data_IF_858123245617
#
_entry.id   IF_858123245617
#
_cell.length_a   1.000
_cell.length_b   1.000
_cell.length_c   1.000
_cell.angle_alpha   90.00
_cell.angle_beta   90.00
_cell.angle_gamma   90.00
#
_symmetry.space_group_name_H-M   'P 1'
#
loop_
_entity.id
_entity.type
_entity.pdbx_description
1 polymer ?
#
# COMPACT_ATOMS: atom_id res chain seq x y z
N UNK A 1 -18.26 23.21 43.69
CA UNK A 1 -17.99 23.85 42.12
C UNK A 1 -19.34 23.22 41.20
N UNK A 2 -19.85 24.69 40.69
CA UNK A 2 -21.12 24.21 39.90
C UNK A 2 -20.13 23.64 38.31
N UNK A 3 -20.26 22.36 38.09
CA UNK A 3 -20.04 21.80 36.94
C UNK A 3 -20.77 22.93 35.15
N UNK A 4 -21.78 22.87 35.77
CA UNK A 4 -22.77 23.26 34.80
C UNK A 4 -21.66 25.15 34.16
N UNK A 5 -21.25 25.55 34.68
CA UNK A 5 -20.48 27.17 34.27
C UNK A 5 -19.42 26.91 33.47
N UNK A 6 -18.90 25.22 33.42
CA UNK A 6 -17.82 25.01 31.99
C UNK A 6 -18.75 24.71 30.43
N UNK A 7 -20.60 24.58 30.67
CA UNK A 7 -20.98 23.96 29.80
C UNK A 7 -22.03 25.24 28.82
N UNK A 8 -22.31 24.95 28.27
CA UNK A 8 -23.14 25.83 26.94
C UNK A 8 -24.03 25.03 26.50
N UNK A 9 -25.34 24.66 26.77
CA UNK A 9 -26.40 24.01 26.09
C UNK A 9 -27.05 24.76 25.48
N UNK A 10 -26.24 24.20 24.66
CA UNK A 10 -27.57 24.88 23.33
C UNK A 10 -28.54 24.20 22.97
N UNK A 11 -28.86 22.79 22.57
CA UNK A 11 -29.81 21.88 22.66
C UNK A 11 -29.46 20.64 23.17
N UNK A 12 -30.98 19.91 23.13
CA UNK A 12 -30.95 18.64 23.95
C UNK A 12 -29.38 17.74 23.77
N UNK A 13 -29.32 17.61 22.65
CA UNK A 13 -27.86 16.95 21.77
C UNK A 13 -27.09 17.62 21.57
N UNK A 14 -26.75 19.01 22.00
CA UNK A 14 -25.95 19.84 21.55
C UNK A 14 -25.02 20.58 23.05
N UNK A 15 -24.22 19.98 23.47
CA UNK A 15 -23.76 20.53 24.88
C UNK A 15 -22.25 20.77 24.48
N UNK A 16 -21.92 21.74 24.92
CA UNK A 16 -20.41 22.56 24.46
C UNK A 16 -19.54 23.33 25.52
N UNK A 17 -17.99 23.47 25.50
CA UNK A 17 -17.70 23.83 26.42
C UNK A 17 -17.42 25.10 25.72
N UNK A 18 -17.78 26.29 27.29
CA UNK A 18 -17.93 27.64 27.05
C UNK A 18 -16.78 28.30 26.81
N UNK A 19 -16.66 28.61 25.47
CA UNK A 19 -15.48 29.47 24.88
C UNK A 19 -15.03 28.99 23.71
N UNK A 20 -15.64 27.66 23.40
CA UNK A 20 -15.35 26.66 22.25
C UNK A 20 -16.48 25.93 21.39
N UNK A 21 -15.82 26.03 20.53
CA UNK A 21 -16.60 25.29 19.53
C UNK A 21 -16.69 23.76 19.56
N UNK A 22 -15.89 23.28 21.04
CA UNK A 22 -15.94 21.73 21.53
C UNK A 22 -16.70 20.81 22.32
N UNK A 23 -17.34 19.85 21.68
CA UNK A 23 -18.49 19.35 22.00
C UNK A 23 -17.87 18.40 23.46
N UNK A 24 -19.02 18.42 24.73
CA UNK A 24 -18.81 17.43 25.84
C UNK A 24 -17.87 15.53 25.17
N UNK A 25 -18.70 15.35 23.94
CA UNK A 25 -18.19 14.50 23.43
C UNK A 25 -17.03 14.48 22.75
N UNK A 26 -16.94 14.99 22.17
CA UNK A 26 -15.01 14.97 22.16
C UNK A 26 -13.89 14.90 22.47
N UNK A 27 -14.19 15.35 24.03
CA UNK A 27 -13.45 14.88 25.24
C UNK A 27 -13.38 13.42 25.58
N UNK A 28 -15.01 13.56 25.51
CA UNK A 28 -15.42 11.81 25.82
C UNK A 28 -15.17 10.74 25.36
N UNK A 29 -15.00 11.06 23.90
CA UNK A 29 -14.42 10.13 22.97
C UNK A 29 -13.31 9.94 23.08
N UNK A 30 -12.28 10.23 23.92
CA UNK A 30 -10.79 10.32 23.69
C UNK A 30 -10.91 9.60 25.60
N UNK A 31 -11.82 9.86 26.39
CA UNK A 31 -11.67 9.42 27.65
C UNK A 31 -12.00 7.40 27.59
N UNK A 32 -13.14 7.68 26.76
CA UNK A 32 -14.03 6.10 26.56
C UNK A 32 -12.70 5.20 25.59
N UNK A 33 -12.28 5.67 24.76
CA UNK A 33 -10.80 5.15 24.18
C UNK A 33 -9.50 4.98 25.13
N UNK A 34 -10.04 5.00 26.32
CA UNK A 34 -8.71 4.97 27.31
C UNK A 34 -7.51 6.33 27.54
N UNK A 35 -7.90 7.30 27.13
CA UNK A 35 -7.01 8.53 27.07
C UNK A 35 -6.81 8.74 28.42
N UNK A 36 -6.37 9.21 28.93
CA UNK A 36 -5.67 9.99 30.14
C UNK A 36 -5.67 11.34 29.83
N UNK A 37 -6.31 12.40 30.71
CA UNK A 37 -6.86 14.02 30.51
C UNK A 37 -5.26 14.75 29.99
N UNK A 38 -4.02 14.40 29.94
CA UNK A 38 -2.88 14.72 29.87
C UNK A 38 -2.71 14.50 28.56
N UNK A 39 -3.14 13.09 28.08
CA UNK A 39 -3.36 12.70 26.79
C UNK A 39 -4.13 13.41 26.02
N UNK A 40 -5.55 13.85 26.45
CA UNK A 40 -6.27 14.48 25.72
C UNK A 40 -6.26 15.82 25.31
N UNK A 41 -5.53 16.53 26.07
CA UNK A 41 -4.80 17.72 26.33
C UNK A 41 -3.83 18.01 24.90
N UNK A 42 -2.99 16.82 24.89
CA UNK A 42 -2.05 16.85 24.13
C UNK A 42 -3.13 16.79 22.60
N UNK A 43 -3.99 15.89 22.34
CA UNK A 43 -4.74 16.03 21.23
C UNK A 43 -5.98 17.17 20.78
N UNK A 44 -6.19 17.85 21.91
CA UNK A 44 -7.06 19.08 22.00
C UNK A 44 -6.25 20.07 23.00
N UNK A 45 -5.53 20.99 21.98
CA UNK A 45 -4.22 21.82 22.59
C UNK A 45 -5.08 23.35 22.88
N UNK A 46 -6.36 23.54 22.24
CA UNK A 46 -7.01 24.91 22.55
C UNK A 46 -7.63 25.09 23.77
N UNK A 47 -7.92 23.71 24.72
CA UNK A 47 -8.55 23.26 25.72
C UNK A 47 -7.61 23.48 26.93
N UNK A 48 -8.14 23.92 28.37
CA UNK A 48 -6.82 23.58 29.35
C UNK A 48 -7.62 22.28 29.96
N UNK A 49 -6.87 21.97 31.07
CA UNK A 49 -6.83 20.58 31.91
C UNK A 49 -7.89 20.78 32.89
N UNK A 50 -8.16 21.58 33.53
CA UNK A 50 -9.59 21.86 34.30
C UNK A 50 -10.97 21.75 33.23
N UNK A 51 -11.38 22.14 32.14
CA UNK A 51 -12.43 22.16 31.28
C UNK A 51 -12.33 20.49 31.12
N UNK A 52 -11.07 19.72 30.67
CA UNK A 52 -11.20 18.12 30.47
C UNK A 52 -11.83 17.89 31.71
N UNK A 53 -10.92 18.10 33.35
CA UNK A 53 -11.28 17.23 34.16
C UNK A 53 -12.93 17.54 34.50
N UNK A 54 -13.38 19.01 34.54
CA UNK A 54 -14.58 19.42 34.51
C UNK A 54 -15.90 18.59 33.57
N UNK A 55 -15.41 17.83 32.52
CA UNK A 55 -16.35 17.39 31.57
C UNK A 55 -16.18 15.84 32.11
N UNK A 56 -14.81 14.98 33.00
CA UNK A 56 -15.10 13.99 33.34
C UNK A 56 -15.71 14.00 34.28
N UNK A 57 -15.86 14.61 35.44
CA UNK A 57 -16.36 14.79 36.24
C UNK A 57 -17.91 14.79 36.20
N UNK A 58 -18.35 15.90 35.50
CA UNK A 58 -19.91 15.57 34.97
C UNK A 58 -20.20 14.44 34.32
N UNK A 59 -19.31 14.24 33.66
CA UNK A 59 -19.43 13.19 32.86
C UNK A 59 -19.60 11.62 33.78
N UNK A 60 -19.18 11.39 34.97
CA UNK A 60 -18.96 10.67 36.01
C UNK A 60 -20.28 10.57 36.76
N UNK A 61 -21.06 11.67 37.20
CA UNK A 61 -21.52 12.42 37.93
C UNK A 61 -22.70 11.53 37.30
N UNK A 62 -22.74 12.17 36.02
CA UNK A 62 -24.66 11.69 35.11
C UNK A 62 -24.19 10.94 34.01
N UNK A 63 -23.79 10.06 33.90
CA UNK A 63 -23.50 8.74 33.22
C UNK A 63 -24.23 8.32 32.71
N UNK A 64 -25.87 7.98 33.33
CA UNK A 64 -26.87 7.31 32.47
C UNK A 64 -27.61 8.64 31.23
N UNK A 65 -27.66 9.48 31.62
CA UNK A 65 -27.96 11.01 31.12
C UNK A 65 -26.99 11.36 30.02
N UNK A 66 -25.75 11.17 29.94
CA UNK A 66 -24.72 11.43 29.03
C UNK A 66 -24.30 10.61 28.24
N UNK A 67 -24.47 8.70 28.43
CA UNK A 67 -24.77 8.31 27.62
C UNK A 67 -26.07 8.25 26.70
N UNK A 68 -26.93 8.09 27.31
CA UNK A 68 -28.39 8.72 26.39
C UNK A 68 -27.89 9.86 24.86
N UNK A 69 -27.69 10.82 25.78
CA UNK A 69 -27.03 12.09 25.11
C UNK A 69 -26.28 11.82 23.88
N UNK A 70 -24.60 11.36 24.09
CA UNK A 70 -23.94 10.36 22.92
C UNK A 70 -24.50 9.47 22.23
N UNK A 71 -25.81 8.44 22.14
CA UNK A 71 -26.17 7.89 21.31
C UNK A 71 -27.16 8.55 20.70
N UNK A 72 -28.09 9.70 20.97
CA UNK A 72 -28.31 10.53 20.27
C UNK A 72 -27.33 11.23 19.06
N UNK A 73 -26.89 12.06 20.23
CA UNK A 73 -25.78 12.50 18.64
C UNK A 73 -25.04 11.84 17.59
N UNK A 74 -24.34 10.13 18.69
CA UNK A 74 -24.15 9.40 17.03
C UNK A 74 -25.24 9.17 16.58
N UNK A 75 -26.35 8.96 16.25
CA UNK A 75 -27.77 8.79 15.23
C UNK A 75 -27.14 9.61 14.59
N UNK A 76 -27.76 11.01 15.15
CA UNK A 76 -28.04 11.93 14.21
C UNK A 76 -26.58 12.27 13.23
N UNK A 77 -25.64 12.16 13.88
CA UNK A 77 -24.59 12.20 12.78
C UNK A 77 -23.98 10.88 11.80
N UNK A 78 -24.77 10.01 12.00
CA UNK A 78 -24.80 9.04 11.03
C UNK A 78 -25.74 9.32 10.13
N UNK A 79 -27.19 9.72 10.80
CA UNK A 79 -28.43 10.03 9.65
C UNK A 79 -27.93 11.04 8.58
N UNK A 80 -27.02 12.23 9.23
CA UNK A 80 -26.85 13.27 8.59
C UNK A 80 -26.15 12.72 7.78
N UNK A 81 -24.93 11.67 7.87
CA UNK A 81 -23.79 11.12 6.82
C UNK A 81 -24.48 10.34 5.84
N UNK A 82 -25.38 9.92 6.34
CA UNK A 82 -26.30 9.13 5.25
C UNK A 82 -27.09 10.17 4.17
N UNK A 83 -27.87 10.98 4.93
CA UNK A 83 -28.35 11.88 4.08
C UNK A 83 -27.16 12.72 2.94
N UNK A 84 -25.74 13.20 3.68
CA UNK A 84 -25.10 13.96 2.67
C UNK A 84 -24.53 12.51 1.49
N UNK A 85 -24.20 11.34 1.81
CA UNK A 85 -24.08 10.31 0.69
C UNK A 85 -24.90 10.51 -0.22
N UNK A 86 -26.24 10.28 0.25
CA UNK A 86 -27.50 9.87 -1.01
C UNK A 86 -27.40 11.59 -1.43
N UNK A 87 -27.49 12.34 -0.99
CA UNK A 87 -27.58 14.01 -1.54
C UNK A 87 -26.16 14.82 -2.11
N UNK A 88 -25.53 13.67 -2.24
CA UNK A 88 -23.98 14.15 -2.95
C UNK A 88 -24.14 14.93 -4.01
N UNK A 89 -23.38 16.07 -4.14
CA UNK A 89 -23.38 16.92 -5.02
C UNK A 89 -22.83 16.13 -6.38
N UNK A 90 -23.06 16.59 -7.42
CA UNK A 90 -22.42 16.56 -8.85
C UNK A 90 -20.86 16.25 -8.60
N UNK A 91 -20.36 17.54 -8.34
CA UNK A 91 -18.39 17.51 -8.10
C UNK A 91 -18.06 17.08 -6.92
N UNK A 92 -18.89 16.32 -5.73
CA UNK A 92 -18.68 15.42 -4.68
C UNK A 92 -18.25 13.81 -5.58
N UNK A 93 -19.42 13.31 -6.30
CA UNK A 93 -19.11 12.23 -6.68
C UNK A 93 -18.12 11.97 -8.01
N UNK A 94 -17.66 13.72 -8.85
CA UNK A 94 -16.80 13.68 -10.08
C UNK A 94 -15.24 13.51 -9.29
N UNK A 95 -15.06 14.07 -7.93
CA UNK A 95 -14.10 13.77 -6.96
C UNK A 95 -13.83 12.60 -6.32
N UNK A 96 -14.75 11.85 -6.00
CA UNK A 96 -14.86 10.65 -5.34
C UNK A 96 -14.38 9.76 -6.11
N UNK A 97 -14.89 10.14 -7.70
CA UNK A 97 -14.56 8.72 -8.59
C UNK A 97 -12.68 9.26 -9.26
N UNK A 98 -12.72 10.74 -9.63
CA UNK A 98 -11.03 10.79 -9.66
C UNK A 98 -9.85 10.21 -9.06
N UNK A 99 -10.41 10.37 -7.12
CA UNK A 99 -9.53 9.35 -6.59
C UNK A 99 -9.56 7.73 -6.50
N UNK A 100 -10.89 7.06 -6.84
CA UNK A 100 -10.89 5.84 -6.58
C UNK A 100 -10.10 5.44 -8.25
N UNK A 101 -10.33 6.40 -9.44
CA UNK A 101 -9.71 6.13 -10.90
C UNK A 101 -7.89 6.01 -9.84
N UNK A 102 -7.79 7.02 -9.69
CA UNK A 102 -6.35 7.28 -9.61
C UNK A 102 -5.60 6.35 -8.69
N UNK A 103 -6.77 5.81 -7.47
CA UNK A 103 -5.88 4.59 -6.80
C UNK A 103 -5.52 3.76 -7.37
N UNK A 104 -7.03 2.97 -8.32
CA UNK A 104 -6.73 1.62 -9.42
C UNK A 104 -5.03 2.01 -10.04
N UNK A 105 -4.78 2.88 -10.41
CA UNK A 105 -4.28 3.50 -11.34
C UNK A 105 -2.86 2.74 -10.85
N UNK A 106 -2.73 3.49 -8.98
CA UNK A 106 -1.64 3.66 -8.43
C UNK A 106 -1.68 1.91 -8.51
N UNK A 107 -2.65 1.15 -7.94
CA UNK A 107 -2.67 -0.35 -7.50
C UNK A 107 -2.07 -1.16 -8.82
N UNK A 108 -2.33 -0.39 -9.91
CA UNK A 108 -1.79 -1.25 -10.99
C UNK A 108 -0.77 -1.40 -11.47
N UNK A 109 -0.08 -0.12 -11.54
CA UNK A 109 1.02 0.35 -11.34
C UNK A 109 2.37 -0.41 -10.62
N UNK A 110 1.77 -0.53 -8.87
CA UNK A 110 2.46 -1.56 -8.26
C UNK A 110 2.51 -3.02 -8.34
N UNK A 111 1.70 -3.27 -8.76
CA UNK A 111 1.51 -4.41 -9.22
C UNK A 111 2.46 -4.93 -10.61
N UNK A 112 2.35 -4.39 -11.48
CA UNK A 112 3.33 -4.60 -12.83
C UNK A 112 4.90 -4.25 -12.62
N UNK A 113 5.26 -3.17 -11.37
CA UNK A 113 6.38 -3.15 -10.64
C UNK A 113 7.04 -4.64 -10.48
N UNK A 114 6.00 -5.23 -9.07
CA UNK A 114 6.29 -6.36 -8.61
C UNK A 114 6.64 -7.36 -9.74
N UNK A 115 5.68 -7.58 -10.45
CA UNK A 115 5.95 -8.49 -11.51
C UNK A 115 7.27 -8.79 -12.50
N UNK A 116 7.18 -7.07 -12.83
CA UNK A 116 8.46 -6.83 -13.34
C UNK A 116 9.96 -7.48 -12.11
N UNK A 117 10.01 -6.73 -11.39
CA UNK A 117 11.22 -7.69 -10.28
C UNK A 117 11.26 -9.13 -10.32
N UNK A 118 10.10 -9.97 -9.78
CA UNK A 118 9.72 -11.15 -9.77
C UNK A 118 10.58 -11.90 -11.01
N UNK A 119 10.65 -11.00 -12.29
CA UNK A 119 10.71 -11.79 -13.56
C UNK A 119 12.55 -11.45 -13.77
N UNK A 120 12.82 -10.24 -13.08
CA UNK A 120 14.18 -9.97 -13.10
C UNK A 120 15.07 -11.15 -12.22
N UNK A 121 14.29 -11.33 -11.25
CA UNK A 121 14.69 -12.21 -9.83
C UNK A 121 15.04 -13.90 -10.48
N UNK A 122 14.00 -13.96 -11.20
CA UNK A 122 13.95 -15.38 -11.95
C UNK A 122 14.95 -15.28 -13.41
N UNK A 123 14.83 -14.40 -14.21
CA UNK A 123 15.90 -14.18 -15.31
C UNK A 123 17.55 -14.57 -14.32
N UNK A 124 18.03 -13.82 -13.15
CA UNK A 124 19.19 -14.16 -12.38
C UNK A 124 19.40 -15.13 -12.01
N UNK A 125 18.23 -15.76 -11.73
CA UNK A 125 18.00 -17.37 -10.92
C UNK A 125 18.85 -18.30 -12.47
N UNK A 126 17.99 -18.33 -12.99
CA UNK A 126 18.08 -18.92 -14.33
C UNK A 126 19.46 -18.78 -15.04
N UNK A 127 20.29 -17.54 -15.18
CA UNK A 127 21.32 -17.25 -15.72
C UNK A 127 22.20 -18.00 -14.56
N UNK A 128 22.42 -17.94 -13.37
CA UNK A 128 23.20 -18.55 -12.09
C UNK A 128 23.01 -20.15 -12.34
N UNK A 129 21.89 -20.46 -12.41
CA UNK A 129 21.42 -21.93 -12.54
C UNK A 129 22.21 -22.40 -14.02
N UNK A 130 22.82 -21.92 -15.34
CA UNK A 130 23.00 -22.14 -16.22
C UNK A 130 24.62 -21.73 -15.95
N UNK A 131 25.27 -20.97 -15.43
CA UNK A 131 26.62 -20.87 -14.98
C UNK A 131 26.85 -22.13 -13.81
N UNK A 132 26.68 -22.30 -13.30
CA UNK A 132 26.89 -23.45 -12.24
C UNK A 132 26.65 -24.91 -12.63
N UNK A 133 25.77 -24.72 -13.83
CA UNK A 133 25.58 -26.53 -14.82
C UNK A 133 27.28 -26.81 -14.89
N UNK A 134 27.04 -28.28 -14.45
CA UNK A 134 28.82 -28.88 -15.04
C UNK A 134 28.86 -28.97 -16.79
N UNK A 135 28.19 -28.33 -17.54
CA UNK A 135 28.53 -28.02 -19.16
C UNK A 135 29.69 -27.63 -19.24
N UNK A 136 30.54 -27.81 -19.96
CA UNK A 136 32.27 -27.61 -20.81
C UNK A 136 31.89 -26.16 -20.77
N UNK A 137 32.48 -25.22 -20.31
CA UNK A 137 33.09 -23.70 -20.49
C UNK A 137 32.81 -23.32 -22.28
N UNK A 138 32.07 -22.80 -22.48
CA UNK A 138 31.44 -22.32 -23.74
C UNK A 138 33.14 -21.60 -23.98
N UNK A 139 33.90 -22.28 -24.95
CA UNK A 139 35.17 -21.80 -25.90
C UNK A 139 35.04 -21.23 -27.05
N UNK A 140 36.09 -20.80 -27.38
CA UNK A 140 36.05 -20.68 -28.79
C UNK A 140 35.90 -22.07 -30.17
N UNK A 141 36.61 -22.71 -29.60
CA UNK A 141 36.26 -23.91 -30.60
C UNK A 141 35.17 -24.52 -30.19
N UNK A 142 34.40 -24.68 -28.83
CA UNK A 142 32.41 -24.65 -29.35
C UNK A 142 31.92 -24.33 -30.22
N UNK A 143 32.00 -22.91 -29.86
CA UNK A 143 31.33 -22.10 -31.42
C UNK A 143 31.89 -22.61 -32.24
N UNK A 144 33.07 -22.80 -33.01
CA UNK A 144 33.36 -22.87 -34.28
C UNK A 144 33.11 -24.37 -34.95
N UNK A 145 32.97 -25.52 -33.69
CA UNK A 145 32.26 -26.71 -34.14
C UNK A 145 30.70 -26.72 -34.23
N UNK A 146 29.87 -25.69 -33.26
CA UNK A 146 28.37 -25.52 -33.35
C UNK A 146 28.26 -24.77 -35.06
N UNK A 147 29.06 -24.12 -35.14
CA UNK A 147 28.98 -23.11 -36.63
C UNK A 147 29.18 -24.38 -37.78
N UNK A 148 30.15 -25.01 -37.47
CA UNK A 148 31.05 -25.85 -38.75
C UNK A 148 29.68 -27.17 -38.79
N UNK A 149 28.61 -27.39 -38.26
CA UNK A 149 27.72 -28.43 -37.62
C UNK A 149 26.56 -27.77 -38.12
N UNK A 150 26.33 -26.73 -38.40
CA UNK A 150 25.44 -25.83 -38.91
C UNK A 150 25.00 -25.65 -40.25
N UNK A 151 26.10 -25.82 -40.72
CA UNK A 151 26.45 -26.35 -42.51
C UNK A 151 25.96 -27.46 -42.92
N UNK A 152 24.91 -26.81 -43.58
CA UNK A 152 24.17 -28.47 -44.57
C UNK A 152 25.41 -29.19 -45.13
N UNK A 153 25.63 -30.90 -44.91
CA UNK A 153 26.41 -31.50 -45.44
C UNK A 153 27.80 -31.60 -44.97
N UNK A 154 28.18 -30.37 -44.38
CA UNK A 154 29.74 -29.92 -43.33
C UNK A 154 30.40 -31.00 -42.97
N UNK A 155 29.15 -31.37 -41.85
CA UNK A 155 29.38 -32.85 -40.81
C UNK A 155 29.61 -34.29 -41.67
N UNK A 156 29.43 -34.31 -42.72
CA UNK A 156 29.92 -35.15 -44.20
C UNK A 156 31.24 -35.24 -44.34
N UNK A 157 31.47 -34.09 -44.94
CA UNK A 157 32.57 -33.58 -45.49
C UNK A 157 33.73 -33.62 -44.83
N UNK A 158 33.11 -33.23 -43.23
CA UNK A 158 34.69 -33.37 -41.93
C UNK A 158 34.88 -35.33 -41.47
N UNK A 159 33.69 -35.80 -42.22
CA UNK A 159 33.97 -36.91 -41.71
C UNK A 159 35.16 -37.69 -42.65
N UNK A 160 34.80 -37.34 -43.65
CA UNK A 160 34.90 -37.86 -44.99
C UNK A 160 36.65 -37.82 -44.98
N UNK A 161 36.95 -35.72 -44.96
CA UNK A 161 38.39 -35.71 -44.96
C UNK A 161 39.17 -36.35 -43.90
N UNK A 162 38.49 -36.40 -42.36
CA UNK A 162 39.14 -37.66 -41.42
C UNK A 162 39.34 -38.82 -41.55
N UNK A 163 38.78 -39.52 -42.40
CA UNK A 163 39.18 -40.93 -42.86
C UNK A 163 39.50 -41.05 -44.25
N UNK A 164 40.18 -39.76 -44.81
CA UNK A 164 41.10 -40.04 -46.11
C UNK A 164 42.62 -40.00 -45.58
N UNK A 165 42.77 -41.18 -45.89
CA UNK A 165 44.80 -40.83 -45.93
C UNK A 165 45.90 -40.36 -46.23
N UNK A 166 46.55 -40.10 -45.38
CA UNK A 166 47.55 -38.33 -45.48
C UNK A 166 47.87 -38.58 -46.78
N UNK A 167 48.49 -40.04 -47.31
CA UNK A 167 49.19 -40.26 -48.86
C UNK A 167 48.00 -39.90 -50.35
N UNK A 168 46.55 -39.26 -49.50
CA UNK A 168 45.09 -38.87 -51.16
C UNK A 168 45.33 -37.60 -50.50
N UNK A 169 45.83 -37.30 -49.65
CA UNK A 169 45.30 -35.58 -49.16
C UNK A 169 46.10 -34.74 -50.19
N UNK A 170 45.21 -33.80 -50.68
CA UNK A 170 46.65 -32.81 -52.09
C UNK A 170 47.19 -31.92 -50.93
N UNK A 171 48.13 -32.21 -51.52
CA UNK A 171 49.20 -31.11 -50.98
C UNK A 171 49.19 -29.59 -50.99
N UNK A 172 48.47 -28.92 -52.39
CA UNK A 172 48.30 -27.58 -52.88
C UNK A 172 46.42 -27.31 -52.44
N UNK A 173 46.22 -26.36 -51.93
CA UNK A 173 45.07 -26.03 -52.00
C UNK A 173 44.67 -25.35 -52.82
N UNK A 174 44.12 -25.51 -54.10
CA UNK A 174 43.08 -24.53 -55.38
C UNK A 174 42.10 -23.86 -54.25
N UNK A 175 42.70 -22.54 -54.25
CA UNK A 175 41.43 -21.51 -54.50
C UNK A 175 41.58 -20.59 -54.76
#
# INVERSE_FOLDING_TARGET
MQLENYFEFLAEDDIRLKGHRIGIEDILKYHLNGYSPEEILSELPSLNLEKIYATLTYYHQNQTAINAYLFNVNQRREQNYQNWQKESSPLIQRLKQAKSQKLEKNLTLLNQDRQKQQAQEKLTALLQEGLDSPSEAVTADYWHTLYLLSIPGMRQSIQEGLNTPIENCDEEIEW
#
